data_IF_567769500879
#
_entry.id   IF_567769500879
#
_cell.length_a   1.000
_cell.length_b   1.000
_cell.length_c   1.000
_cell.angle_alpha   90.00
_cell.angle_beta   90.00
_cell.angle_gamma   90.00
#
_symmetry.space_group_name_H-M   'P 1'
#
loop_
_entity.id
_entity.type
_entity.pdbx_description
1 polymer ?
#
# COMPACT_ATOMS: atom_id res chain seq x y z
N UNK A 1 19.35 -14.12 34.81
CA UNK A 1 18.52 -15.29 33.76
C UNK A 1 17.33 -14.30 32.96
N UNK A 2 17.76 -14.03 32.25
CA UNK A 2 16.62 -13.11 31.42
C UNK A 2 15.39 -14.06 30.57
N UNK A 3 14.45 -13.09 31.32
CA UNK A 3 12.77 -13.90 30.53
C UNK A 3 12.63 -13.35 28.85
N UNK A 4 13.04 -13.91 27.82
CA UNK A 4 12.65 -13.51 26.74
C UNK A 4 11.43 -13.88 26.66
N UNK A 5 10.29 -13.03 26.49
CA UNK A 5 9.11 -13.33 26.52
C UNK A 5 9.09 -13.57 24.88
N UNK A 6 8.48 -14.94 24.69
CA UNK A 6 8.24 -15.54 22.81
C UNK A 6 7.30 -14.63 22.40
N UNK A 7 7.53 -13.82 21.55
CA UNK A 7 6.98 -13.29 20.38
C UNK A 7 5.83 -14.54 19.37
N UNK A 8 5.30 -15.78 20.33
CA UNK A 8 4.79 -16.86 19.50
C UNK A 8 3.46 -16.34 19.15
N UNK A 9 2.91 -15.22 20.17
CA UNK A 9 1.46 -15.06 20.34
C UNK A 9 0.73 -14.56 19.06
N UNK A 10 1.18 -13.99 18.24
CA UNK A 10 1.49 -12.74 17.05
C UNK A 10 1.08 -13.29 15.61
N UNK A 11 1.28 -14.73 15.52
CA UNK A 11 1.19 -15.14 14.49
C UNK A 11 0.56 -16.60 13.83
N UNK A 12 -0.46 -16.66 15.05
CA UNK A 12 -1.41 -17.82 15.23
C UNK A 12 -2.53 -17.46 14.23
N UNK A 13 -2.79 -18.44 12.99
CA UNK A 13 -4.02 -18.65 12.07
C UNK A 13 -5.28 -18.47 12.59
N UNK A 14 -5.37 -19.01 14.41
CA UNK A 14 -6.56 -19.00 15.01
C UNK A 14 -7.59 -17.52 15.25
N UNK A 15 -6.76 -16.83 15.41
CA UNK A 15 -7.95 -15.56 15.13
C UNK A 15 -7.52 -14.71 14.08
N UNK A 16 -7.58 -15.39 12.51
CA UNK A 16 -7.88 -14.95 11.40
C UNK A 16 -9.40 -15.33 11.47
N UNK A 17 -9.83 -14.37 12.16
CA UNK A 17 -11.80 -14.43 12.07
C UNK A 17 -12.09 -14.97 10.76
N UNK A 18 -12.85 -16.00 10.40
CA UNK A 18 -13.51 -15.70 9.53
C UNK A 18 -14.47 -14.90 8.98
N UNK A 19 -14.10 -14.40 7.90
CA UNK A 19 -14.87 -12.90 7.76
C UNK A 19 -16.01 -12.86 7.69
N UNK A 20 -16.27 -12.10 9.10
CA UNK A 20 -17.34 -11.69 9.61
C UNK A 20 -17.80 -10.75 8.53
N UNK A 21 -18.68 -10.50 7.81
CA UNK A 21 -19.59 -9.83 6.71
C UNK A 21 -19.56 -8.58 7.85
N UNK A 22 -19.48 -7.16 7.04
CA UNK A 22 -18.87 -6.00 7.74
C UNK A 22 -20.12 -5.78 8.95
N UNK A 23 -20.87 -5.99 9.29
CA UNK A 23 -22.67 -5.44 9.54
C UNK A 23 -22.83 -5.94 11.35
N UNK A 24 -22.42 -6.96 11.08
CA UNK A 24 -22.77 -7.99 12.37
C UNK A 24 -21.75 -7.87 13.38
N UNK A 25 -21.48 -7.19 14.56
CA UNK A 25 -20.68 -7.44 15.74
C UNK A 25 -21.27 -8.07 16.91
N UNK A 26 -21.39 -9.61 16.07
CA UNK A 26 -22.03 -10.81 16.93
C UNK A 26 -20.80 -11.24 18.08
N UNK A 27 -21.40 -11.32 18.95
CA UNK A 27 -20.48 -12.11 20.27
C UNK A 27 -19.82 -13.40 19.96
N UNK A 28 -18.26 -13.14 20.61
CA UNK A 28 -17.54 -14.42 20.14
C UNK A 28 -18.62 -15.86 20.19
N UNK A 29 -18.34 -16.89 19.67
CA UNK A 29 -18.93 -17.96 20.29
C UNK A 29 -17.72 -18.87 21.03
N UNK A 30 -16.73 -18.50 21.21
CA UNK A 30 -15.63 -19.22 22.72
C UNK A 30 -15.84 -18.61 24.03
N UNK A 31 -17.18 -17.13 24.22
CA UNK A 31 -17.07 -16.57 25.50
C UNK A 31 -17.40 -17.43 26.72
N UNK A 32 -18.61 -18.69 26.17
CA UNK A 32 -18.55 -19.71 27.49
C UNK A 32 -17.83 -20.36 27.97
N UNK A 33 -16.54 -20.74 26.95
CA UNK A 33 -15.46 -21.39 27.09
C UNK A 33 -13.96 -20.65 27.87
N UNK A 34 -14.21 -19.50 27.67
CA UNK A 34 -13.22 -18.46 28.39
C UNK A 34 -12.96 -19.01 29.88
N UNK A 35 -11.95 -19.08 31.05
CA UNK A 35 -12.06 -18.71 32.27
C UNK A 35 -12.83 -17.87 33.16
N UNK A 36 -13.66 -18.35 34.11
CA UNK A 36 -14.47 -17.28 34.68
C UNK A 36 -14.88 -16.16 34.64
N UNK A 37 -13.12 -15.68 35.23
CA UNK A 37 -12.36 -14.03 35.62
C UNK A 37 -12.49 -13.37 34.52
N UNK A 38 -12.36 -13.77 33.08
CA UNK A 38 -12.79 -13.30 31.74
C UNK A 38 -13.83 -13.36 31.44
N UNK A 39 -14.54 -13.78 31.61
CA UNK A 39 -16.13 -13.96 31.02
C UNK A 39 -16.85 -12.53 31.59
N UNK A 40 -16.34 -12.08 32.94
CA UNK A 40 -17.41 -11.11 33.15
C UNK A 40 -16.68 -9.66 32.15
N UNK A 41 -15.62 -9.79 31.75
CA UNK A 41 -14.46 -8.47 31.54
C UNK A 41 -14.93 -8.20 30.10
N UNK A 42 -14.86 -9.45 29.71
CA UNK A 42 -15.12 -9.84 27.88
C UNK A 42 -16.90 -9.48 27.57
N UNK A 43 -17.63 -9.67 28.61
CA UNK A 43 -18.99 -10.33 28.62
C UNK A 43 -19.18 -8.63 28.97
N UNK A 44 -18.80 -7.56 29.39
CA UNK A 44 -18.67 -6.21 29.79
C UNK A 44 -18.25 -5.09 28.45
N UNK A 45 -17.24 -5.71 27.84
CA UNK A 45 -17.06 -5.06 26.73
C UNK A 45 -17.98 -5.18 25.48
N UNK A 46 -19.14 -6.24 25.16
CA UNK A 46 -19.48 -6.78 24.17
C UNK A 46 -20.87 -6.56 24.66
N UNK A 47 -21.40 -5.97 26.07
CA UNK A 47 -22.87 -5.81 26.77
C UNK A 47 -22.76 -4.22 26.78
N UNK A 48 -22.02 -3.61 27.11
CA UNK A 48 -22.16 -2.15 27.06
C UNK A 48 -22.77 -1.55 26.57
N UNK A 49 -23.69 -0.63 26.21
CA UNK A 49 -23.64 -0.03 25.23
C UNK A 49 -22.99 1.65 25.09
N UNK A 50 -23.14 1.65 23.96
CA UNK A 50 -21.68 1.90 23.16
C UNK A 50 -21.10 3.12 24.37
N UNK A 51 -20.20 3.61 24.80
CA UNK A 51 -19.82 5.21 25.08
C UNK A 51 -19.59 6.06 24.10
N UNK A 52 -21.08 6.67 24.33
CA UNK A 52 -21.53 7.88 22.96
C UNK A 52 -20.09 8.90 23.27
N UNK A 53 -19.24 8.10 22.70
CA UNK A 53 -18.14 9.05 22.50
C UNK A 53 -18.32 10.26 21.41
N UNK A 54 -19.42 11.11 21.62
CA UNK A 54 -19.37 12.32 20.92
C UNK A 54 -18.43 13.06 21.32
N UNK A 55 -17.52 12.77 20.36
CA UNK A 55 -16.15 13.94 20.06
C UNK A 55 -16.73 15.01 18.79
N UNK A 56 -17.26 15.81 19.50
CA UNK A 56 -17.68 17.23 18.87
C UNK A 56 -16.36 17.59 18.11
N UNK A 57 -16.18 17.61 17.11
CA UNK A 57 -15.26 18.10 16.22
C UNK A 57 -15.74 19.16 15.13
N UNK A 58 -15.96 20.45 15.91
CA UNK A 58 -16.87 21.60 14.98
C UNK A 58 -18.07 21.22 14.97
N UNK A 59 -19.19 21.63 15.80
CA UNK A 59 -20.59 21.29 15.56
C UNK A 59 -21.31 20.57 14.45
N UNK A 60 -20.62 19.40 14.04
CA UNK A 60 -21.36 18.00 13.51
C UNK A 60 -21.34 16.75 13.83
N UNK A 61 -22.20 16.04 14.82
CA UNK A 61 -21.87 14.47 15.07
C UNK A 61 -21.60 13.41 14.03
N UNK A 62 -20.12 13.77 14.25
CA UNK A 62 -19.17 12.57 13.43
C UNK A 62 -19.62 11.48 13.78
N UNK A 63 -20.81 10.24 13.53
CA UNK A 63 -21.07 8.79 14.51
C UNK A 63 -20.01 7.96 13.67
N UNK A 64 -18.68 7.67 14.57
CA UNK A 64 -17.60 6.82 14.14
C UNK A 64 -18.62 5.51 14.36
N UNK A 65 -18.31 4.50 13.09
CA UNK A 65 -18.75 2.88 13.56
C UNK A 65 -17.61 2.81 13.31
N UNK A 66 -16.88 2.55 14.41
CA UNK A 66 -15.84 0.99 14.11
C UNK A 66 -15.98 0.62 15.46
N UNK A 67 -17.07 0.05 16.24
CA UNK A 67 -17.53 -0.38 17.10
C UNK A 67 -17.06 -1.97 17.90
N UNK A 68 -16.96 -2.76 16.06
CA UNK A 68 -16.14 -4.11 16.21
C UNK A 68 -15.25 -3.81 16.60
N UNK A 69 -13.85 -2.78 15.88
CA UNK A 69 -12.68 -2.78 15.40
C UNK A 69 -11.88 -2.70 17.04
N UNK A 70 -12.80 -1.84 18.20
CA UNK A 70 -12.56 -1.48 19.21
C UNK A 70 -12.74 -2.41 20.12
N UNK A 71 -14.01 -2.95 20.29
CA UNK A 71 -14.21 -4.13 21.05
C UNK A 71 -13.52 -5.52 20.69
N UNK A 72 -12.91 -6.05 19.37
CA UNK A 72 -11.81 -6.98 19.05
C UNK A 72 -10.64 -7.36 19.69
N UNK A 73 -10.13 -5.38 19.84
CA UNK A 73 -9.26 -5.29 20.31
C UNK A 73 -8.83 -4.65 21.86
N UNK A 74 -9.59 -4.38 22.49
CA UNK A 74 -9.77 -4.93 23.54
C UNK A 74 -9.93 -6.11 24.11
N UNK A 75 -10.87 -7.24 23.39
CA UNK A 75 -10.76 -8.37 23.76
C UNK A 75 -9.46 -9.29 23.67
N UNK A 76 -8.46 -8.64 22.82
CA UNK A 76 -7.47 -9.28 22.43
C UNK A 76 -6.49 -8.85 23.16
N UNK A 77 -6.82 -7.55 23.57
CA UNK A 77 -5.93 -7.19 24.66
C UNK A 77 -5.81 -8.14 26.27
N UNK A 78 -7.02 -8.71 26.41
CA UNK A 78 -7.67 -9.56 27.48
C UNK A 78 -7.31 -11.04 27.65
N UNK A 79 -7.48 -11.52 26.34
CA UNK A 79 -7.00 -12.95 25.56
C UNK A 79 -5.61 -13.20 25.72
N UNK A 80 -4.74 -11.49 25.78
CA UNK A 80 -3.19 -11.71 26.14
C UNK A 80 -2.33 -11.83 27.62
N UNK A 81 -3.77 -12.07 28.03
CA UNK A 81 -3.10 -11.95 29.99
C UNK A 81 -3.82 -13.65 30.17
N UNK A 82 -4.08 -14.61 29.05
CA UNK A 82 -4.31 -16.33 29.38
C UNK A 82 -2.78 -16.76 29.83
N UNK A 83 -2.86 -17.77 30.62
CA UNK A 83 -1.71 -18.48 30.52
C UNK A 83 -1.53 -19.49 28.93
N UNK A 84 -0.60 -19.89 28.71
CA UNK A 84 -0.44 -20.51 27.42
C UNK A 84 -1.22 -21.97 27.38
N UNK A 85 -1.69 -22.49 28.60
CA UNK A 85 -2.48 -23.73 28.73
C UNK A 85 -3.58 -23.31 28.58
N UNK A 86 -3.53 -22.19 29.32
CA UNK A 86 -5.33 -21.59 29.14
C UNK A 86 -5.41 -21.64 27.58
N UNK A 87 -5.03 -20.97 26.88
CA UNK A 87 -4.99 -20.73 25.65
C UNK A 87 -5.02 -21.84 24.69
N UNK A 88 -4.18 -22.63 24.81
CA UNK A 88 -4.45 -24.43 24.07
C UNK A 88 -5.90 -24.70 24.47
N UNK A 89 -6.05 -24.67 26.02
CA UNK A 89 -7.13 -25.48 25.87
C UNK A 89 -8.54 -24.81 25.60
N UNK A 90 -8.91 -23.14 25.09
CA UNK A 90 -9.94 -22.80 24.78
C UNK A 90 -9.64 -22.82 23.02
N UNK A 91 -8.58 -22.81 22.59
CA UNK A 91 -8.53 -22.81 20.97
C UNK A 91 -7.88 -23.97 20.40
N UNK A 92 -7.33 -25.24 20.50
CA UNK A 92 -6.75 -26.21 20.12
C UNK A 92 -8.25 -27.03 20.47
N UNK A 93 -8.47 -27.03 21.66
CA UNK A 93 -9.73 -28.23 22.39
C UNK A 93 -11.50 -27.76 21.42
N UNK A 94 -11.80 -26.55 21.25
CA UNK A 94 -13.00 -26.12 20.68
C UNK A 94 -12.68 -25.42 19.42
N UNK A 95 -11.58 -25.21 18.94
CA UNK A 95 -11.03 -24.39 17.42
C UNK A 95 -11.93 -25.19 16.53
N UNK A 96 -12.91 -24.96 15.39
CA UNK A 96 -12.81 -25.61 14.13
C UNK A 96 -12.28 -27.04 14.28
N UNK A 97 -12.19 -27.73 13.99
CA UNK A 97 -11.50 -29.09 13.25
C UNK A 97 -10.74 -28.35 12.49
N UNK A 98 -9.78 -28.68 11.79
CA UNK A 98 -9.27 -28.67 10.99
C UNK A 98 -9.78 -29.51 9.20
N UNK A 99 -9.83 -28.67 8.40
CA UNK A 99 -10.52 -29.49 7.64
C UNK A 99 -10.17 -30.68 7.12
N UNK A 100 -10.31 -31.90 7.46
CA UNK A 100 -10.21 -32.97 6.80
C UNK A 100 -9.23 -33.41 5.78
N UNK A 101 -8.35 -33.08 5.62
CA UNK A 101 -7.45 -33.18 4.16
C UNK A 101 -7.15 -34.78 4.08
N UNK A 102 -7.81 -35.54 3.47
CA UNK A 102 -8.16 -37.32 3.05
C UNK A 102 -6.47 -36.72 2.41
N UNK A 103 -5.43 -37.63 3.36
CA UNK A 103 -4.36 -38.09 2.85
C UNK A 103 -4.14 -38.37 1.71
N UNK A 104 -3.75 -37.80 0.75
CA UNK A 104 -3.85 -39.02 -0.63
C UNK A 104 -2.11 -39.12 -0.53
N UNK A 105 -1.64 -40.49 -0.35
CA UNK A 105 -0.85 -41.15 -0.63
C UNK A 105 0.02 -40.98 -1.97
N UNK A 106 1.39 -39.84 -1.48
CA UNK A 106 2.12 -39.17 -2.87
C UNK A 106 3.06 -40.69 -3.21
N UNK A 107 2.64 -40.80 -4.87
CA UNK A 107 3.55 -41.98 -5.01
C UNK A 107 4.91 -41.35 -5.38
N UNK A 108 5.72 -41.96 -5.61
CA UNK A 108 7.37 -41.84 -5.68
C UNK A 108 7.61 -41.04 -6.98
N UNK A 109 8.38 -40.33 -6.61
CA UNK A 109 8.35 -39.16 -8.00
C UNK A 109 10.30 -39.94 -8.32
N UNK A 110 9.94 -40.03 -9.63
CA UNK A 110 11.32 -40.06 -10.19
C UNK A 110 12.28 -39.02 -10.93
N UNK A 111 13.48 -39.36 -10.03
CA UNK A 111 14.77 -38.60 -10.26
C UNK A 111 14.95 -37.69 -11.49
N UNK A 112 14.99 -36.28 -11.53
CA UNK A 112 15.04 -35.69 -12.69
C UNK A 112 16.40 -36.06 -13.35
N UNK A 113 16.64 -35.95 -15.10
CA UNK A 113 17.35 -36.04 -15.99
C UNK A 113 18.95 -34.89 -15.63
N UNK A 114 20.06 -34.54 -15.51
CA UNK A 114 21.00 -33.72 -15.77
C UNK A 114 20.64 -32.85 -16.88
N UNK A 115 20.81 -31.70 -16.80
CA UNK A 115 20.93 -30.37 -17.31
C UNK A 115 22.02 -30.60 -18.96
N UNK A 116 21.63 -30.22 -20.32
CA UNK A 116 22.37 -30.75 -21.54
C UNK A 116 23.21 -29.38 -20.93
N UNK A 117 24.45 -28.97 -21.69
CA UNK A 117 25.54 -28.31 -21.85
C UNK A 117 24.84 -27.56 -22.48
N UNK A 118 25.53 -25.90 -22.12
CA UNK A 118 25.32 -24.59 -22.60
C UNK A 118 25.64 -24.11 -23.58
N UNK A 119 25.50 -23.79 -25.00
CA UNK A 119 26.08 -23.77 -26.00
C UNK A 119 26.59 -22.28 -26.07
N UNK A 120 28.13 -21.61 -25.99
CA UNK A 120 28.52 -20.43 -25.81
C UNK A 120 27.81 -19.68 -27.46
N UNK A 121 27.13 -18.83 -27.53
CA UNK A 121 26.91 -17.77 -28.38
C UNK A 121 27.83 -16.64 -28.65
N UNK A 122 28.48 -16.80 -30.24
CA UNK A 122 29.64 -15.75 -30.49
C UNK A 122 29.22 -14.21 -30.42
N UNK A 123 30.06 -13.80 -30.33
CA UNK A 123 29.61 -11.71 -29.68
C UNK A 123 28.70 -10.99 -31.25
N UNK A 124 28.26 -10.51 -29.88
CA UNK A 124 27.72 -9.27 -31.09
C UNK A 124 28.31 -8.10 -30.83
N UNK A 125 28.64 -7.58 -32.13
CA UNK A 125 29.39 -6.08 -31.93
C UNK A 125 28.77 -5.14 -31.66
N UNK A 126 29.97 -3.66 -30.97
CA UNK A 126 29.34 -3.07 -30.34
C UNK A 126 28.25 -1.82 -31.00
N UNK A 127 27.33 -1.19 -30.83
CA UNK A 127 26.69 0.07 -31.61
C UNK A 127 27.38 1.34 -31.71
N UNK A 128 27.26 1.79 -32.87
CA UNK A 128 27.91 3.32 -33.01
C UNK A 128 27.62 4.00 -32.18
N UNK A 129 28.54 5.37 -31.50
CA UNK A 129 28.57 6.21 -31.11
C UNK A 129 27.44 7.29 -31.66
N UNK A 130 27.04 7.68 -30.78
CA UNK A 130 26.00 9.10 -31.31
C UNK A 130 26.76 10.22 -31.47
N UNK A 131 26.05 10.88 -32.56
CA UNK A 131 26.31 11.63 -32.93
C UNK A 131 25.51 13.23 -32.06
N UNK A 132 26.71 13.79 -31.49
CA UNK A 132 25.95 14.59 -31.04
C UNK A 132 25.50 16.22 -32.02
N UNK A 133 24.98 16.76 -32.44
CA UNK A 133 24.10 18.41 -32.90
C UNK A 133 24.67 19.13 -32.00
N UNK A 134 25.36 19.52 -31.61
CA UNK A 134 25.60 21.12 -31.43
C UNK A 134 24.52 22.01 -32.00
N UNK A 135 23.25 21.95 -32.00
CA UNK A 135 22.68 23.01 -31.89
C UNK A 135 22.71 24.83 -31.10
N UNK A 136 23.57 25.75 -31.48
CA UNK A 136 23.93 26.96 -31.21
C UNK A 136 22.88 27.21 -30.35
N UNK A 137 22.59 27.66 -29.07
CA UNK A 137 21.77 28.03 -28.18
C UNK A 137 21.80 29.85 -28.23
N UNK A 138 21.26 30.39 -29.27
CA UNK A 138 21.35 31.66 -28.64
C UNK A 138 20.53 32.60 -27.43
N UNK A 139 21.44 32.74 -26.61
CA UNK A 139 21.20 33.85 -25.15
C UNK A 139 20.70 34.53 -25.45
N UNK A 140 18.99 34.50 -25.74
CA UNK A 140 18.18 35.61 -25.23
C UNK A 140 17.30 35.71 -24.23
N UNK A 141 18.49 36.84 -23.53
CA UNK A 141 18.32 37.44 -22.30
C UNK A 141 16.22 37.02 -21.38
N UNK A 142 16.19 36.75 -21.20
CA UNK A 142 14.38 37.11 -20.27
C UNK A 142 14.29 38.21 -19.98
N UNK A 143 13.86 38.68 -20.74
CA UNK A 143 12.78 39.93 -20.54
C UNK A 143 12.07 39.91 -18.89
N UNK A 144 12.79 40.11 -17.59
CA UNK A 144 11.85 40.32 -17.06
C UNK A 144 10.75 41.49 -16.79
N UNK A 145 9.43 40.84 -17.09
CA UNK A 145 8.63 41.66 -17.23
C UNK A 145 7.74 42.12 -15.18
N UNK A 146 7.80 43.00 -15.30
CA UNK A 146 7.47 43.20 -13.96
C UNK A 146 6.02 42.73 -13.79
N UNK A 147 5.77 41.89 -12.82
CA UNK A 147 4.94 40.63 -13.15
C UNK A 147 4.03 41.16 -12.24
N UNK A 148 2.86 41.50 -12.82
CA UNK A 148 1.68 42.08 -12.00
C UNK A 148 0.99 41.58 -10.81
N UNK A 149 0.75 41.57 -10.08
CA UNK A 149 0.82 41.22 -8.72
C UNK A 149 0.28 39.72 -8.45
N UNK A 150 1.05 38.90 -8.14
CA UNK A 150 0.62 37.66 -8.22
C UNK A 150 -1.10 37.48 -7.40
N UNK A 151 -1.61 36.24 -7.73
CA UNK A 151 -3.14 36.29 -7.15
C UNK A 151 -2.67 36.02 -5.80
N UNK A 152 -3.69 36.03 -4.86
CA UNK A 152 -3.42 35.55 -3.34
C UNK A 152 -3.30 34.03 -3.28
N UNK A 153 -2.14 32.92 -3.29
CA UNK A 153 -2.12 31.48 -3.38
C UNK A 153 -3.32 31.11 -2.51
N UNK A 154 -4.15 30.40 -3.35
CA UNK A 154 -5.83 29.39 -2.99
C UNK A 154 -5.44 28.01 -2.40
N UNK A 155 -5.60 26.87 -1.54
CA UNK A 155 -5.29 26.03 -1.58
C UNK A 155 -6.42 25.13 -2.49
N UNK A 156 -5.82 24.11 -2.86
CA UNK A 156 -6.60 23.29 -4.33
C UNK A 156 -7.61 23.19 -3.96
N UNK A 157 -9.10 22.78 -4.61
CA UNK A 157 -10.54 22.52 -3.76
C UNK A 157 -10.54 21.08 -3.68
N UNK A 158 -9.70 20.35 -4.45
CA UNK A 158 -9.68 18.68 -4.00
C UNK A 158 -9.14 18.46 -2.87
N UNK A 159 -8.50 19.43 -1.93
CA UNK A 159 -8.23 18.93 -0.35
C UNK A 159 -9.80 18.57 0.34
N UNK A 160 -10.92 19.32 -0.13
CA UNK A 160 -11.97 19.12 0.77
C UNK A 160 -12.40 17.58 0.72
N UNK A 161 -12.06 16.74 -0.40
CA UNK A 161 -12.65 15.57 -0.99
C UNK A 161 -11.55 14.70 -0.50
N UNK A 162 -10.79 14.72 0.52
CA UNK A 162 -9.20 13.48 0.77
C UNK A 162 -9.82 13.32 2.68
N UNK A 163 -9.45 12.46 3.06
CA UNK A 163 -9.66 11.67 3.86
C UNK A 163 -9.65 12.39 5.12
N UNK A 164 -10.30 12.98 6.34
CA UNK A 164 -10.05 14.08 7.81
C UNK A 164 -8.80 13.87 8.08
N UNK A 165 -7.70 13.26 8.22
CA UNK A 165 -6.35 13.12 8.92
C UNK A 165 -5.81 13.58 7.65
N UNK A 166 -5.39 13.19 5.99
CA UNK A 166 -4.59 13.83 5.01
C UNK A 166 -5.45 15.49 4.87
N UNK A 167 -6.61 15.81 5.04
CA UNK A 167 -7.00 17.08 5.38
C UNK A 167 -6.21 17.96 6.39
N UNK A 168 -6.25 17.42 7.22
CA UNK A 168 -5.80 18.23 8.74
C UNK A 168 -4.24 18.56 8.28
N UNK A 169 -3.83 17.79 8.25
CA UNK A 169 -2.00 17.79 7.63
C UNK A 169 -2.04 18.85 6.44
N UNK A 170 -2.57 18.72 5.27
CA UNK A 170 -2.52 19.53 4.10
C UNK A 170 -2.90 21.22 4.93
N UNK A 171 -4.01 21.17 5.47
CA UNK A 171 -4.53 22.38 6.49
C UNK A 171 -3.70 23.13 6.78
N UNK A 172 -2.77 22.22 7.81
CA UNK A 172 -1.65 22.65 8.84
C UNK A 172 -0.34 23.12 7.91
N UNK A 173 -0.20 22.70 7.15
CA UNK A 173 0.84 23.33 6.16
C UNK A 173 0.36 24.28 5.72
N UNK A 174 -1.05 24.81 4.75
CA UNK A 174 -1.52 26.08 4.50
C UNK A 174 -1.53 27.33 5.84
N UNK A 175 -1.91 26.60 6.80
CA UNK A 175 -1.62 27.65 7.68
C UNK A 175 -0.56 28.09 8.65
N UNK A 176 0.46 27.55 8.20
CA UNK A 176 2.03 27.78 8.52
C UNK A 176 2.80 28.32 7.61
N UNK A 177 1.88 28.98 6.55
CA UNK A 177 2.93 29.51 5.75
C UNK A 177 3.78 30.71 6.07
N UNK A 178 5.06 30.67 5.81
CA UNK A 178 5.88 31.51 6.38
C UNK A 178 5.89 32.75 5.07
N UNK A 179 6.02 33.73 5.36
CA UNK A 179 6.56 35.46 5.22
C UNK A 179 7.38 34.91 3.51
N UNK A 180 8.35 34.17 3.64
CA UNK A 180 9.10 33.80 2.86
C UNK A 180 8.59 32.53 1.58
N UNK A 181 7.69 31.92 1.65
CA UNK A 181 7.18 30.24 1.17
C UNK A 181 6.54 30.85 -0.21
N UNK A 182 6.96 30.82 -1.39
CA UNK A 182 6.26 30.32 -2.77
C UNK A 182 5.47 29.77 -3.39
N UNK A 183 4.45 29.97 -3.32
CA UNK A 183 3.03 29.71 -3.71
C UNK A 183 3.36 28.22 -4.10
N UNK A 184 4.09 28.06 -5.22
CA UNK A 184 4.71 26.91 -5.92
C UNK A 184 5.14 26.01 -4.81
N UNK A 185 6.12 26.67 -3.82
CA UNK A 185 6.55 25.44 -2.64
C UNK A 185 5.33 24.47 -1.86
N UNK A 186 4.36 25.74 -1.79
CA UNK A 186 3.09 25.42 -0.59
C UNK A 186 2.47 23.88 -1.42
N UNK A 187 1.86 24.39 -2.88
CA UNK A 187 1.63 23.39 -3.16
C UNK A 187 2.65 22.32 -3.67
N UNK A 188 4.09 22.50 -4.31
CA UNK A 188 4.59 20.72 -4.05
C UNK A 188 4.68 20.25 -2.95
N UNK A 189 4.68 20.76 -1.33
CA UNK A 189 4.48 19.97 -0.31
C UNK A 189 2.86 19.75 -0.56
N UNK A 190 2.02 20.18 -0.60
CA UNK A 190 0.19 19.30 -0.60
C UNK A 190 0.48 18.32 -1.74
N UNK A 191 1.36 18.06 -2.87
CA UNK A 191 1.04 17.74 -4.10
C UNK A 191 1.72 16.43 -3.91
N UNK A 192 2.89 16.72 -2.47
CA UNK A 192 3.86 15.53 -2.14
C UNK A 192 3.00 14.44 -0.93
N UNK A 193 1.81 15.10 -0.38
CA UNK A 193 1.21 14.26 0.37
C UNK A 193 0.14 14.01 -0.44
N UNK A 194 -0.21 14.26 -1.38
CA UNK A 194 -1.32 13.54 -2.28
C UNK A 194 -0.69 12.46 -2.98
N UNK A 195 0.78 12.62 -3.21
CA UNK A 195 1.81 11.31 -4.02
C UNK A 195 1.20 10.52 -3.18
N UNK A 196 2.18 10.35 -1.96
CA UNK A 196 2.29 9.64 -0.85
C UNK A 196 1.07 8.75 -0.33
N UNK A 197 -0.33 8.99 -0.86
CA UNK A 197 -1.23 8.58 0.06
C UNK A 197 -1.64 6.84 -0.87
N UNK A 198 -2.15 6.41 0.07
CA UNK A 198 -2.73 5.19 -0.41
C UNK A 198 -3.38 5.03 -1.85
N UNK A 199 -2.82 4.01 -3.22
CA UNK A 199 -3.08 3.45 -4.23
C UNK A 199 -5.54 4.18 -4.53
N UNK A 200 -5.94 3.43 -3.15
CA UNK A 200 -7.23 3.32 -3.41
C UNK A 200 -7.68 4.84 -3.46
N UNK A 201 -7.14 5.50 -2.71
CA UNK A 201 -7.56 6.75 -2.43
C UNK A 201 -6.89 7.77 -3.54
N UNK A 202 -6.08 7.73 -4.29
CA UNK A 202 -5.50 8.52 -5.12
C UNK A 202 -6.58 8.10 -6.60
N UNK A 203 -6.79 6.64 -6.49
CA UNK A 203 -8.23 6.12 -7.61
C UNK A 203 -9.32 7.28 -7.37
N UNK A 204 -10.10 7.60 -5.76
CA UNK A 204 -10.63 8.15 -5.53
C UNK A 204 -11.24 9.65 -6.05
N UNK A 205 -9.69 9.83 -5.84
CA UNK A 205 -9.54 11.90 -6.59
C UNK A 205 -9.55 11.34 -8.00
N UNK A 206 -8.73 10.60 -8.90
CA UNK A 206 -9.13 10.53 -10.28
C UNK A 206 -9.93 10.53 -10.94
N UNK A 207 -11.48 9.43 -10.06
CA UNK A 207 -12.17 9.13 -11.04
C UNK A 207 -13.69 10.37 -11.15
N UNK A 208 -13.63 11.62 -9.94
CA UNK A 208 -14.32 12.22 -10.33
C UNK A 208 -14.54 13.26 -11.23
N UNK A 209 -13.68 13.17 -12.34
CA UNK A 209 -13.60 14.03 -13.64
C UNK A 209 -13.91 13.38 -14.91
N UNK A 210 -14.01 12.03 -14.84
CA UNK A 210 -14.92 11.13 -15.47
C UNK A 210 -15.95 10.79 -15.78
N UNK A 211 -17.08 11.17 -14.64
CA UNK A 211 -18.26 10.98 -14.53
C UNK A 211 -19.42 11.55 -14.92
N UNK A 212 -19.11 13.16 -15.62
CA UNK A 212 -20.07 13.82 -15.88
C UNK A 212 -20.09 13.91 -17.30
N UNK A 213 -19.41 12.78 -18.21
CA UNK A 213 -19.81 13.08 -19.65
C UNK A 213 -19.91 11.54 -20.08
N UNK A 214 -20.12 10.55 -19.57
CA UNK A 214 -20.53 9.22 -20.30
C UNK A 214 -21.45 8.54 -19.19
N UNK A 215 -22.81 9.38 -19.23
CA UNK A 215 -24.22 8.30 -18.59
C UNK A 215 -25.41 8.02 -19.22
N UNK A 216 -24.93 7.92 -20.33
CA UNK A 216 -26.44 7.00 -21.49
C UNK A 216 -25.82 5.86 -22.43
N UNK A 217 -26.15 4.87 -21.07
CA UNK A 217 -25.85 3.56 -21.21
C UNK A 217 -27.10 2.68 -21.65
N UNK A 218 -27.31 2.65 -23.07
CA UNK A 218 -28.61 1.51 -23.19
C UNK A 218 -28.41 0.25 -23.05
N UNK A 219 -28.93 -0.63 -22.94
CA UNK A 219 -29.08 -2.04 -22.05
C UNK A 219 -28.48 -3.02 -23.23
N UNK A 220 -27.45 -3.87 -23.06
CA UNK A 220 -27.22 -4.90 -24.13
C UNK A 220 -27.41 -6.48 -24.15
N UNK A 221 -28.07 -7.02 -24.58
CA UNK A 221 -28.57 -8.59 -24.23
C UNK A 221 -27.48 -9.26 -24.09
N UNK A 222 -27.82 -10.23 -23.11
CA UNK A 222 -27.04 -11.31 -22.39
C UNK A 222 -27.18 -12.69 -23.24
N UNK A 223 -25.96 -12.87 -23.35
CA UNK A 223 -25.48 -14.34 -24.41
C UNK A 223 -24.62 -14.95 -23.21
N UNK A 224 -25.25 -16.40 -22.79
CA UNK A 224 -24.99 -17.62 -22.14
C UNK A 224 -24.00 -18.35 -23.06
N UNK A 225 -22.24 -18.63 -22.69
CA UNK A 225 -21.93 -19.98 -23.37
C UNK A 225 -21.30 -20.63 -21.43
N UNK A 226 -21.58 -21.39 -21.80
CA UNK A 226 -20.86 -22.59 -20.70
C UNK A 226 -19.95 -23.71 -21.22
N UNK A 227 -18.75 -23.13 -21.27
CA UNK A 227 -17.62 -23.91 -21.05
C UNK A 227 -16.89 -24.34 -19.58
N UNK A 228 -16.78 -25.76 -19.86
CA UNK A 228 -16.09 -26.46 -18.91
C UNK A 228 -14.84 -26.46 -18.70
N UNK A 229 -14.13 -25.95 -17.74
CA UNK A 229 -12.70 -26.08 -17.56
C UNK A 229 -12.56 -27.12 -17.76
N UNK A 230 -11.24 -27.76 -18.16
CA UNK A 230 -10.45 -28.53 -18.27
C UNK A 230 -9.65 -28.28 -16.95
N UNK A 231 -9.43 -29.45 -16.34
CA UNK A 231 -8.52 -29.74 -14.76
C UNK A 231 -6.93 -29.51 -15.05
N UNK A 232 -6.97 -27.73 -14.81
CA UNK A 232 -5.11 -27.78 -14.36
C UNK A 232 -4.48 -28.19 -13.66
N UNK A 233 -3.34 -28.77 -14.23
CA UNK A 233 -2.49 -29.70 -13.57
C UNK A 233 -1.91 -28.66 -12.00
N UNK A 234 -1.73 -29.37 -10.85
CA UNK A 234 -1.26 -28.37 -10.12
C UNK A 234 0.07 -27.55 -10.31
N UNK A 235 -0.19 -26.67 -9.71
CA UNK A 235 1.28 -25.79 -9.94
C UNK A 235 2.02 -26.51 -9.58
N UNK A 236 3.43 -26.82 -9.69
CA UNK A 236 5.00 -27.08 -9.12
C UNK A 236 5.11 -26.35 -8.13
N UNK A 237 5.64 -26.54 -6.94
CA UNK A 237 6.47 -25.15 -6.13
C UNK A 237 7.56 -24.80 -7.02
N UNK A 238 7.43 -23.86 -7.52
CA UNK A 238 8.87 -23.14 -8.01
C UNK A 238 9.12 -22.68 -6.60
N UNK A 239 10.23 -22.62 -6.66
CA UNK A 239 11.13 -21.88 -5.63
C UNK A 239 10.77 -20.47 -5.33
N UNK A 240 11.07 -19.81 -4.12
CA UNK A 240 10.68 -18.37 -4.88
C UNK A 240 11.63 -17.63 -5.03
N UNK A 241 11.32 -16.69 -6.01
CA UNK A 241 12.21 -16.25 -6.93
C UNK A 241 13.02 -15.56 -6.13
N UNK A 242 14.36 -15.89 -5.71
CA UNK A 242 15.15 -15.06 -5.22
C UNK A 242 15.15 -13.49 -5.54
N UNK A 243 15.09 -13.22 -5.00
CA UNK A 243 14.56 -11.16 -4.78
C UNK A 243 16.05 -10.88 -5.27
N UNK A 244 16.22 -10.32 -6.10
CA UNK A 244 17.82 -9.44 -6.56
C UNK A 244 17.51 -8.20 -5.64
N UNK A 245 18.41 -8.46 -4.30
CA UNK A 245 18.72 -7.22 -3.53
C UNK A 245 19.27 -6.13 -4.30
N UNK A 246 18.67 -5.34 -4.97
CA UNK A 246 19.05 -3.96 -5.55
C UNK A 246 18.91 -2.78 -4.75
N UNK A 247 19.52 -1.27 -5.20
CA UNK A 247 18.85 -0.33 -4.67
C UNK A 247 17.56 0.42 -4.95
N UNK A 248 16.58 0.40 -4.13
CA UNK A 248 15.68 0.64 -4.93
C UNK A 248 15.44 1.74 -5.80
N UNK A 249 14.68 1.58 -7.19
CA UNK A 249 15.17 2.65 -8.37
C UNK A 249 13.95 3.79 -7.68
N UNK A 250 13.14 3.93 -6.47
CA UNK A 250 12.17 5.07 -6.60
C UNK A 250 13.16 6.09 -5.39
N UNK A 251 14.32 5.78 -4.91
CA UNK A 251 15.50 6.60 -4.03
C UNK A 251 15.54 8.11 -4.60
N UNK A 252 15.82 7.94 -5.85
CA UNK A 252 15.83 9.83 -6.32
C UNK A 252 14.26 10.46 -6.49
N UNK A 253 13.35 9.58 -5.94
CA UNK A 253 12.11 10.70 -5.70
C UNK A 253 11.60 11.02 -4.05
N UNK A 254 12.61 10.75 -3.22
CA UNK A 254 12.21 10.61 -1.77
C UNK A 254 13.09 12.32 -1.49
N UNK A 255 12.74 12.66 -0.19
CA UNK A 255 12.87 13.81 0.22
C UNK A 255 14.76 13.83 0.55
N UNK A 256 15.38 14.59 0.03
CA UNK A 256 17.50 14.59 0.20
C UNK A 256 17.83 13.99 1.54
N UNK A 257 17.29 14.07 3.05
CA UNK A 257 17.82 13.89 4.22
C UNK A 257 17.27 12.42 3.67
N UNK A 258 15.71 12.05 3.06
CA UNK A 258 15.45 10.74 3.42
C UNK A 258 16.15 9.61 2.20
N UNK A 259 16.70 10.00 1.44
CA UNK A 259 17.45 9.43 0.35
C UNK A 259 19.35 8.84 1.26
N UNK A 260 19.39 10.08 1.70
CA UNK A 260 20.82 10.08 2.44
C UNK A 260 20.89 8.88 3.28
N UNK A 261 20.06 8.89 4.52
CA UNK A 261 19.76 7.95 5.19
C UNK A 261 19.29 6.81 4.80
N UNK A 262 18.56 6.32 3.57
CA UNK A 262 18.58 5.08 2.79
C UNK A 262 19.81 4.38 2.28
N UNK A 263 20.38 5.36 1.55
CA UNK A 263 22.14 4.91 1.25
C UNK A 263 22.81 5.03 2.42
N UNK A 264 22.86 5.25 3.53
CA UNK A 264 23.56 4.40 4.67
C UNK A 264 23.34 3.43 4.90
N UNK A 265 21.93 2.90 4.53
CA UNK A 265 21.21 1.44 5.02
C UNK A 265 22.20 0.45 3.69
N UNK A 266 22.48 0.89 3.08
CA UNK A 266 22.45 0.26 1.65
C UNK A 266 24.22 0.68 1.45
N UNK A 267 24.80 1.24 2.46
CA UNK A 267 26.54 1.37 2.07
C UNK A 267 27.07 -0.17 2.20
N UNK A 268 27.97 -0.53 1.58
CA UNK A 268 29.27 -1.94 1.80
C UNK A 268 27.98 -2.65 1.55
N UNK A 269 27.09 -2.98 1.06
CA UNK A 269 26.53 -4.10 0.31
C UNK A 269 26.78 -4.78 -0.85
N UNK A 270 27.06 -5.73 -0.90
CA UNK A 270 27.75 -6.53 -2.22
C UNK A 270 26.59 -7.58 -2.63
N UNK A 271 26.85 -7.60 -3.90
CA UNK A 271 25.54 -8.48 -4.40
C UNK A 271 25.64 -10.06 -4.34
N UNK A 272 25.26 -10.75 -3.63
CA UNK A 272 24.74 -11.90 -3.26
C UNK A 272 24.79 -12.15 -1.82
N UNK A 273 24.98 -11.34 -0.82
CA UNK A 273 24.51 -11.30 0.57
C UNK A 273 22.89 -11.34 1.02
N UNK A 274 22.83 -11.84 1.92
CA UNK A 274 21.39 -11.95 2.51
C UNK A 274 20.98 -10.21 2.93
N UNK A 275 19.90 -10.01 1.95
CA UNK A 275 19.43 -8.00 2.13
C UNK A 275 18.17 -8.48 2.87
N UNK A 276 17.60 -9.37 3.80
CA UNK A 276 16.33 -9.46 4.58
C UNK A 276 16.22 -8.57 5.39
N UNK A 277 17.78 -8.43 6.43
CA UNK A 277 17.85 -7.23 7.75
C UNK A 277 17.63 -5.50 6.95
N UNK A 278 18.61 -5.63 5.72
CA UNK A 278 18.42 -4.06 5.09
C UNK A 278 17.12 -3.75 4.95
N UNK A 279 16.29 -4.61 3.75
CA UNK A 279 15.14 -4.57 3.11
C UNK A 279 14.68 -4.12 4.66
N UNK A 280 14.35 -4.76 5.95
CA UNK A 280 13.61 -4.37 6.82
C UNK A 280 13.53 -2.84 7.42
N UNK A 281 14.81 -2.80 7.67
CA UNK A 281 15.61 -1.36 7.75
C UNK A 281 14.87 -0.33 7.23
N UNK A 282 15.18 -0.80 5.69
CA UNK A 282 14.67 0.35 4.89
C UNK A 282 12.78 0.45 5.13
N UNK A 283 12.44 -0.88 5.02
CA UNK A 283 10.67 -0.64 5.51
C UNK A 283 10.43 0.29 6.97
N UNK A 284 11.32 -0.08 7.75
CA UNK A 284 11.27 0.97 9.18
C UNK A 284 11.61 1.90 8.68
N UNK A 285 12.19 3.03 8.09
CA UNK A 285 13.08 4.32 7.79
C UNK A 285 11.62 4.77 7.11
N UNK A 286 10.89 3.72 5.79
CA UNK A 286 9.73 4.35 5.44
C UNK A 286 8.36 4.52 5.96
N UNK A 287 8.67 3.40 7.00
CA UNK A 287 7.12 3.59 7.88
C UNK A 287 7.21 4.58 9.05
N UNK A 288 8.51 4.71 9.44
CA UNK A 288 8.81 6.46 10.05
C UNK A 288 8.53 7.79 9.63
N UNK A 289 8.39 7.61 8.23
CA UNK A 289 8.04 9.09 7.55
C UNK A 289 6.89 8.62 6.56
N UNK A 290 5.58 7.52 7.46
CA UNK A 290 4.41 7.77 6.79
C UNK A 290 4.72 7.41 5.43
N UNK A 291 5.56 6.95 4.82
CA UNK A 291 5.22 6.40 3.38
C UNK A 291 5.25 4.91 3.07
N UNK A 292 3.73 4.88 2.56
CA UNK A 292 3.20 3.70 2.68
C UNK A 292 4.23 2.65 1.38
N UNK A 293 4.66 1.61 1.55
CA UNK A 293 5.62 0.77 0.84
C UNK A 293 4.40 0.27 -0.43
N UNK A 294 3.05 0.27 -0.10
CA UNK A 294 2.51 0.30 -1.57
C UNK A 294 2.34 1.21 -2.68
N UNK A 295 2.65 2.40 -2.37
CA UNK A 295 2.89 3.67 -2.93
C UNK A 295 4.20 3.34 -3.89
N UNK A 296 4.87 2.41 -3.82
CA UNK A 296 5.71 1.93 -4.47
C UNK A 296 5.66 0.26 -5.10
N UNK A 297 4.50 -0.24 -5.51
CA UNK A 297 3.79 -1.20 -6.42
C UNK A 297 3.43 -0.53 -7.42
N UNK A 298 4.04 0.71 -7.99
CA UNK A 298 3.68 1.35 -9.22
C UNK A 298 4.12 0.44 -10.34
N UNK A 299 3.36 -0.06 -11.14
CA UNK A 299 3.60 -1.26 -12.19
C UNK A 299 5.12 0.03 -12.79
N UNK A 300 6.18 -0.96 -13.09
CA UNK A 300 7.09 -0.53 -14.30
C UNK A 300 6.66 0.46 -15.15
N UNK A 301 7.17 1.69 -15.27
CA UNK A 301 6.35 2.87 -16.55
C UNK A 301 6.50 1.81 -18.03
N UNK A 302 5.77 0.98 -18.19
CA UNK A 302 5.96 0.67 -19.52
C UNK A 302 4.15 0.74 -20.30
N UNK A 303 3.49 1.95 -19.74
CA UNK A 303 2.02 2.22 -19.92
C UNK A 303 1.71 3.61 -20.01
N UNK A 304 2.72 4.04 -19.88
CA UNK A 304 2.22 5.94 -19.93
C UNK A 304 3.10 6.83 -20.76
N UNK A 305 4.14 6.48 -21.60
CA UNK A 305 4.73 6.71 -22.68
C UNK A 305 4.43 6.92 -23.90
N UNK A 306 2.91 6.47 -24.28
CA UNK A 306 2.60 6.83 -25.58
C UNK A 306 1.54 7.81 -25.67
N UNK A 307 1.19 8.88 -25.10
CA UNK A 307 0.47 9.98 -25.36
C UNK A 307 1.06 11.22 -25.24
N UNK A 308 2.27 11.88 -25.58
CA UNK A 308 3.04 12.45 -25.33
C UNK A 308 3.75 12.98 -26.83
N UNK A 309 2.67 12.65 -28.03
CA UNK A 309 2.86 13.06 -29.15
C UNK A 309 2.67 14.67 -29.25
N UNK A 310 3.77 15.14 -29.90
CA UNK A 310 3.64 17.00 -29.81
C UNK A 310 2.67 17.06 -30.54
N UNK A 311 1.41 18.24 -29.72
CA UNK A 311 0.65 18.76 -30.55
C UNK A 311 1.69 19.37 -31.95
N UNK A 312 1.58 18.63 -33.16
CA UNK A 312 1.86 19.14 -34.56
C UNK A 312 0.92 20.51 -34.74
N UNK A 313 1.92 21.74 -34.65
CA UNK A 313 1.40 22.90 -34.84
C UNK A 313 1.12 22.92 -36.41
N UNK A 314 -0.54 22.92 -36.53
CA UNK A 314 -1.57 23.03 -37.42
C UNK A 314 -1.11 24.66 -37.71
N UNK A 315 0.29 25.07 -38.82
CA UNK A 315 0.49 26.15 -39.67
C UNK A 315 -1.02 26.49 -40.40
N UNK A 316 -1.26 27.01 -39.73
CA UNK A 316 -2.60 28.12 -40.70
C UNK A 316 -2.17 28.52 -42.09
N UNK A 317 -1.94 27.67 -42.94
CA UNK A 317 -2.04 28.25 -44.34
C UNK A 317 -3.60 28.63 -44.52
N UNK A 318 -3.97 29.99 -44.44
CA UNK A 318 -4.24 31.02 -45.26
C UNK A 318 -3.49 30.85 -46.38
N UNK A 319 -4.65 31.54 -47.50
CA UNK A 319 -4.47 32.05 -48.33
C UNK A 319 -3.50 33.64 -48.61
#
# INVERSE_FOLDING_TARGET
>A
MSRILPIFLLTLPILRAESLEKDDCRRPAYLPQLPQRLQGEVLEIWTDPEPETTLTYADEPVIFKPCCEWRMSRTKLLLSKLSRAEYYNIFLRHGPSPPRTTARVAPARARPAPPAPLRERPGTPPPPAPRYSTLGRSQAQPRVRAGAPSAPCRQPATVARLPPAVRARIRAIWRRRSPGMSCGEMHRKTKQIMINMPLRFRAALGRSRQRTIYSTTTPKPSMKTTTKPAAKPAPRVTAAPQLDCKLPHFLSRLEPALQEKLRRVWTGFKQGEDCAERVKQQLAILKAHDISVESFRMPFPSLYDDDLTPMRRRSSRRA
#
